data_IF_670171359170
#
_entry.id   IF_670171359170
#
_cell.length_a   1.000
_cell.length_b   1.000
_cell.length_c   1.000
_cell.angle_alpha   90.00
_cell.angle_beta   90.00
_cell.angle_gamma   90.00
#
_symmetry.space_group_name_H-M   'P 1'
#
loop_
_entity.id
_entity.type
_entity.pdbx_description
1 polymer ?
#
# COMPACT_ATOMS: atom_id res chain seq x y z
N UNK A 1 13.74 7.81 31.24
CA UNK A 1 14.30 7.66 30.12
C UNK A 1 13.39 7.93 28.56
N UNK A 2 14.02 9.12 28.31
CA UNK A 2 13.31 9.51 27.08
C UNK A 2 14.27 8.36 26.08
N UNK A 3 13.27 7.63 25.24
CA UNK A 3 14.31 7.25 24.12
C UNK A 3 13.88 7.83 23.16
N UNK A 4 15.06 8.06 22.35
CA UNK A 4 15.34 9.11 21.12
C UNK A 4 14.64 8.78 20.10
N UNK A 5 13.07 9.71 19.57
CA UNK A 5 12.69 9.04 18.76
C UNK A 5 13.82 9.41 17.10
N UNK A 6 13.80 8.18 16.43
CA UNK A 6 15.11 8.03 15.61
C UNK A 6 13.59 8.48 14.48
N UNK A 7 14.15 9.64 13.83
CA UNK A 7 13.94 10.20 12.14
C UNK A 7 13.97 8.95 11.82
N UNK A 8 13.16 7.98 10.82
CA UNK A 8 13.25 7.26 9.73
C UNK A 8 13.61 8.30 8.45
N UNK A 9 15.03 8.60 8.58
CA UNK A 9 15.63 9.27 7.67
C UNK A 9 16.44 8.11 6.37
N UNK A 10 15.39 7.79 5.22
CA UNK A 10 16.51 8.18 3.89
C UNK A 10 16.58 9.69 3.48
N UNK A 11 17.80 9.86 3.29
CA UNK A 11 18.53 11.04 2.43
C UNK A 11 18.13 11.57 1.20
N UNK A 12 17.36 12.76 1.69
CA UNK A 12 16.59 13.36 0.62
C UNK A 12 15.17 13.49 0.60
N UNK A 13 14.68 14.61 1.68
CA UNK A 13 13.42 15.42 1.60
C UNK A 13 13.11 15.45 0.62
N UNK A 14 11.99 15.19 -0.32
CA UNK A 14 11.88 16.21 -1.26
C UNK A 14 10.66 17.05 -1.03
N UNK A 15 9.78 17.86 -1.49
CA UNK A 15 9.08 18.93 -1.09
C UNK A 15 7.82 17.65 -1.11
N UNK A 16 7.31 18.49 0.02
CA UNK A 16 6.07 18.24 0.73
C UNK A 16 5.84 16.46 1.01
N UNK A 17 7.25 16.12 1.31
CA UNK A 17 6.96 14.95 2.04
C UNK A 17 6.67 14.84 3.52
N UNK A 18 6.22 13.59 3.88
CA UNK A 18 5.79 13.68 5.08
C UNK A 18 6.77 13.10 6.14
N UNK A 19 7.65 14.52 7.30
CA UNK A 19 8.62 13.64 8.27
C UNK A 19 8.30 12.42 9.42
N UNK A 20 8.76 11.26 8.56
CA UNK A 20 8.29 10.01 9.33
C UNK A 20 9.36 10.07 10.85
N UNK A 21 8.26 9.82 11.76
CA UNK A 21 9.55 9.08 12.96
C UNK A 21 9.04 7.65 13.23
N UNK A 22 9.52 6.69 13.71
CA UNK A 22 9.29 5.73 14.49
C UNK A 22 8.84 5.93 15.07
N UNK A 23 7.95 4.99 15.92
CA UNK A 23 6.84 5.11 16.60
C UNK A 23 6.24 6.29 16.69
N UNK A 24 5.89 7.13 16.13
CA UNK A 24 4.72 8.24 16.06
C UNK A 24 3.66 7.34 15.75
N UNK A 25 2.67 8.39 16.18
CA UNK A 25 1.39 8.02 16.38
C UNK A 25 0.37 8.20 15.37
N UNK A 26 0.08 8.06 14.07
CA UNK A 26 -1.24 8.68 13.24
C UNK A 26 -2.25 9.07 13.92
N UNK A 27 -2.92 9.85 14.19
CA UNK A 27 -4.51 9.87 14.10
C UNK A 27 -5.49 9.79 13.56
N UNK A 28 -6.66 8.85 13.26
CA UNK A 28 -7.60 9.19 12.25
C UNK A 28 -9.09 9.59 12.63
N UNK A 29 -9.28 10.38 12.05
CA UNK A 29 -10.70 10.84 12.03
C UNK A 29 -11.45 9.92 12.79
N UNK A 30 -11.37 8.77 12.60
CA UNK A 30 -12.82 7.95 13.33
C UNK A 30 -12.18 7.50 14.36
N UNK A 31 -11.30 8.12 14.95
CA UNK A 31 -11.07 7.96 16.62
C UNK A 31 -9.65 6.99 16.76
N UNK A 32 -9.32 5.81 15.61
CA UNK A 32 -8.05 5.32 15.00
C UNK A 32 -6.67 5.72 15.52
N UNK A 33 -6.17 4.82 16.16
CA UNK A 33 -4.68 5.24 16.59
C UNK A 33 -3.46 4.23 15.47
N UNK A 34 -2.81 4.99 14.61
CA UNK A 34 -1.53 4.27 14.46
C UNK A 34 -0.19 4.69 14.72
N UNK A 35 0.58 3.08 15.23
CA UNK A 35 1.78 3.48 15.61
C UNK A 35 2.52 3.05 14.46
N UNK A 36 3.50 4.35 13.93
CA UNK A 36 4.41 3.89 13.08
C UNK A 36 5.59 2.52 13.30
N UNK A 37 5.74 1.73 12.23
CA UNK A 37 6.94 0.21 13.25
C UNK A 37 8.36 0.38 12.26
N UNK A 38 7.60 0.79 10.87
CA UNK A 38 8.58 0.35 10.04
C UNK A 38 8.61 1.09 8.73
N UNK A 39 9.46 1.93 7.62
CA UNK A 39 9.53 2.37 6.20
C UNK A 39 9.08 1.21 5.62
N UNK A 40 8.38 1.40 4.67
CA UNK A 40 8.00 0.06 3.38
C UNK A 40 8.55 0.41 2.54
N UNK A 41 8.38 2.09 1.95
CA UNK A 41 8.81 2.41 0.15
C UNK A 41 8.61 3.94 0.25
N UNK A 42 9.11 4.14 -0.71
CA UNK A 42 8.48 5.76 -1.40
C UNK A 42 8.56 5.75 -2.98
N UNK A 43 7.85 6.51 -3.65
CA UNK A 43 7.29 6.52 -4.72
C UNK A 43 6.87 7.90 -4.99
N UNK A 44 6.78 8.16 -6.05
CA UNK A 44 6.14 9.91 -6.88
C UNK A 44 5.57 10.65 -6.08
N UNK A 45 4.00 9.80 -5.37
CA UNK A 45 3.38 10.36 -4.92
C UNK A 45 3.41 10.36 -3.14
N UNK A 46 4.18 9.76 -2.69
CA UNK A 46 4.30 9.56 -1.09
C UNK A 46 5.17 8.66 -0.87
N UNK A 47 4.82 8.12 0.30
CA UNK A 47 5.42 7.33 1.03
C UNK A 47 4.68 6.08 1.67
N UNK A 48 5.14 4.45 1.67
CA UNK A 48 4.27 3.69 2.62
C UNK A 48 5.11 3.58 3.85
N UNK A 49 4.13 2.95 5.01
CA UNK A 49 4.49 2.50 6.34
C UNK A 49 4.03 1.44 6.84
N UNK A 50 5.01 1.02 7.56
CA UNK A 50 3.96 -0.61 8.28
C UNK A 50 3.65 0.14 9.75
N UNK A 51 2.16 -0.03 9.81
CA UNK A 51 1.53 0.80 11.33
C UNK A 51 1.34 -0.48 11.94
N UNK A 52 1.07 -0.59 13.23
CA UNK A 52 0.20 -1.47 14.46
C UNK A 52 -1.04 -0.30 14.69
N UNK A 53 -2.34 -1.05 14.36
CA UNK A 53 -3.02 -0.50 15.22
C UNK A 53 -3.43 -0.38 15.99
N UNK A 54 -3.00 0.24 17.37
CA UNK A 54 -3.70 0.23 18.68
C UNK A 54 -4.73 0.14 19.12
N UNK A 55 -4.80 -1.01 20.08
CA UNK A 55 -5.76 -1.41 20.72
C UNK A 55 -6.22 -3.36 19.54
N UNK A 56 -6.04 -3.13 18.58
CA UNK A 56 -6.17 -4.31 17.62
C UNK A 56 -4.61 -5.19 17.88
N UNK A 57 -4.78 -6.06 17.42
CA UNK A 57 -3.47 -7.03 16.86
C UNK A 57 -2.92 -7.16 15.11
N UNK A 58 -4.16 -6.31 14.55
CA UNK A 58 -3.71 -5.69 13.61
C UNK A 58 -2.43 -4.98 12.62
N UNK A 59 -2.22 -5.54 11.80
CA UNK A 59 -0.48 -4.82 11.28
C UNK A 59 -1.18 -4.57 9.85
N UNK A 60 -1.09 -3.04 9.35
CA UNK A 60 -1.30 -2.40 8.33
C UNK A 60 -0.39 -1.41 7.79
N UNK A 61 -0.67 -1.51 6.48
CA UNK A 61 -0.27 -0.62 5.43
C UNK A 61 -0.46 0.70 5.46
N UNK A 62 -0.05 1.94 5.48
CA UNK A 62 -0.54 3.29 5.34
C UNK A 62 0.41 3.98 4.48
N UNK A 63 -0.09 4.53 3.15
CA UNK A 63 -0.42 5.49 2.18
C UNK A 63 -0.35 6.59 2.46
N UNK A 64 0.70 7.70 3.12
CA UNK A 64 1.18 8.73 3.41
C UNK A 64 1.35 9.55 1.92
N UNK A 65 0.24 10.83 1.23
CA UNK A 65 0.45 11.38 -0.04
C UNK A 65 1.38 12.19 0.47
N UNK A 66 2.22 13.13 -0.85
CA UNK A 66 2.55 14.14 -0.41
C UNK A 66 1.51 15.79 -0.16
N UNK A 67 2.46 16.18 0.40
CA UNK A 67 1.35 17.47 0.87
C UNK A 67 2.03 18.85 -0.08
N UNK A 68 1.69 18.09 -1.52
CA UNK A 68 2.24 19.37 -2.52
C UNK A 68 1.03 19.48 -3.76
N UNK A 69 0.60 21.00 -4.15
CA UNK A 69 -0.03 21.12 -5.07
C UNK A 69 0.05 20.07 -6.82
N UNK A 70 1.30 19.81 -6.84
CA UNK A 70 1.51 18.69 -8.36
C UNK A 70 0.67 17.99 -8.32
N UNK A 71 1.01 17.08 -6.90
CA UNK A 71 -0.21 15.68 -6.40
C UNK A 71 -1.26 15.55 -5.88
N UNK A 72 -1.80 17.11 -5.93
CA UNK A 72 -3.62 16.92 -5.36
C UNK A 72 -4.27 16.21 -5.68
N UNK A 73 -4.24 16.23 -7.96
CA UNK A 73 -5.29 15.86 -8.15
C UNK A 73 -5.25 14.27 -8.60
N UNK A 74 -4.15 13.86 -8.52
CA UNK A 74 -3.86 12.47 -8.45
C UNK A 74 -4.26 11.87 -7.30
N UNK A 75 -3.67 11.76 -5.98
CA UNK A 75 -4.49 11.68 -4.83
C UNK A 75 -5.78 11.82 -4.54
N UNK A 76 -6.56 13.34 -4.97
CA UNK A 76 -7.84 12.71 -5.30
C UNK A 76 -8.68 11.90 -6.10
N UNK A 77 -7.76 11.46 -7.21
CA UNK A 77 -8.18 10.78 -8.03
C UNK A 77 -7.97 9.08 -7.69
N UNK A 78 -6.89 8.56 -6.66
CA UNK A 78 -6.56 7.53 -6.02
C UNK A 78 -7.72 7.40 -4.81
N UNK A 79 -7.88 8.36 -4.30
CA UNK A 79 -8.70 8.63 -2.80
C UNK A 79 -10.38 8.05 -3.45
N UNK A 80 -10.95 8.50 -4.96
CA UNK A 80 -12.02 8.22 -5.82
C UNK A 80 -12.04 6.58 -6.35
N UNK A 81 -10.82 6.36 -6.66
CA UNK A 81 -11.10 5.22 -7.05
C UNK A 81 -11.11 4.17 -6.15
N UNK A 82 -10.48 4.22 -5.06
CA UNK A 82 -10.33 3.26 -3.92
C UNK A 82 -12.25 3.03 -2.72
N UNK A 83 -12.81 4.47 -2.99
CA UNK A 83 -13.86 4.58 -2.64
C UNK A 83 -15.27 3.61 -3.19
N UNK A 84 -14.92 3.99 -4.77
CA UNK A 84 -15.47 2.49 -5.71
C UNK A 84 -15.52 1.68 -5.53
N UNK A 85 -14.03 0.92 -5.66
CA UNK A 85 -13.33 -0.60 -5.06
C UNK A 85 -13.97 -0.85 -3.92
N UNK A 86 -14.06 0.28 -2.72
CA UNK A 86 -14.74 -0.36 -1.61
C UNK A 86 -15.83 -1.33 -1.79
N UNK A 87 -16.62 -0.70 -2.91
CA UNK A 87 -18.01 -1.10 -2.80
C UNK A 87 -18.08 -2.89 -3.53
N UNK A 88 -17.02 -3.34 -3.43
CA UNK A 88 -16.77 -4.52 -4.37
C UNK A 88 -16.24 -5.05 -3.12
N UNK A 89 -16.14 -6.31 -3.39
CA UNK A 89 -15.44 -7.47 -2.18
C UNK A 89 -14.07 -7.69 -2.70
N UNK A 90 -12.93 -7.48 -2.11
CA UNK A 90 -11.41 -7.24 -2.81
C UNK A 90 -10.91 -8.35 -2.77
N UNK A 91 -11.49 -9.57 -1.89
CA UNK A 91 -10.88 -11.13 -1.97
C UNK A 91 -11.60 -11.68 -3.14
N UNK A 92 -12.70 -11.46 -3.68
CA UNK A 92 -13.42 -12.10 -4.60
C UNK A 92 -12.43 -11.78 -6.20
N UNK A 93 -11.90 -10.35 -6.32
CA UNK A 93 -11.11 -9.62 -7.41
C UNK A 93 -9.88 -9.04 -7.13
N UNK A 94 -9.52 -9.69 -6.09
CA UNK A 94 -8.09 -9.76 -5.99
C UNK A 94 -7.42 -8.31 -6.12
N UNK A 95 -8.23 -7.25 -5.24
CA UNK A 95 -7.74 -5.93 -5.00
C UNK A 95 -7.02 -5.93 -3.45
N UNK A 96 -6.23 -5.26 -3.53
CA UNK A 96 -5.56 -4.73 -2.01
C UNK A 96 -6.99 -4.26 -1.42
N UNK A 97 -7.19 -4.72 -0.19
CA UNK A 97 -8.52 -3.87 0.64
C UNK A 97 -7.74 -2.76 1.50
N UNK A 98 -8.48 -1.86 1.01
CA UNK A 98 -8.42 -0.47 1.52
C UNK A 98 -9.36 -0.36 2.67
N UNK A 99 -8.95 -0.08 3.75
CA UNK A 99 -9.56 0.00 5.39
C UNK A 99 -10.09 1.69 5.39
N UNK A 100 -9.61 2.53 5.10
CA UNK A 100 -10.07 3.88 5.63
C UNK A 100 -9.28 5.29 5.18
N UNK A 101 -9.66 6.28 5.11
CA UNK A 101 -8.80 7.52 4.51
C UNK A 101 -8.85 8.47 5.24
N UNK A 102 -7.72 9.10 5.80
CA UNK A 102 -7.98 10.12 6.96
C UNK A 102 -6.90 11.33 6.58
N UNK A 103 -7.07 11.93 7.52
CA UNK A 103 -5.86 13.49 7.27
C UNK A 103 -5.09 13.25 8.46
N UNK A 104 -4.08 13.66 8.39
CA UNK A 104 -2.80 13.53 9.23
C UNK A 104 -1.93 14.50 9.35
N UNK A 105 -1.63 15.82 10.19
CA UNK A 105 -0.53 17.23 9.74
C UNK A 105 -0.70 17.34 8.14
N UNK A 106 -1.85 17.70 7.70
CA UNK A 106 -2.07 17.98 6.33
C UNK A 106 -1.97 17.34 5.18
N UNK A 107 -1.56 15.68 5.58
CA UNK A 107 -1.34 14.75 4.97
C UNK A 107 -2.10 13.79 4.50
N UNK A 108 -3.11 13.16 3.39
CA UNK A 108 -3.85 12.39 3.33
C UNK A 108 -3.39 11.03 3.20
N UNK A 109 -3.76 9.88 4.39
CA UNK A 109 -3.10 8.69 4.60
C UNK A 109 -4.42 7.77 4.14
N UNK A 110 -4.04 6.93 3.26
CA UNK A 110 -4.35 5.29 3.05
C UNK A 110 -4.31 4.68 3.70
N UNK A 111 -5.09 3.73 4.13
CA UNK A 111 -4.98 1.85 5.34
C UNK A 111 -5.63 1.32 4.47
N UNK A 112 -3.99 0.26 3.63
CA UNK A 112 -5.00 -0.96 3.60
C UNK A 112 -4.15 -2.41 4.50
N UNK A 113 -4.61 -3.01 4.09
CA UNK A 113 -4.04 -4.30 4.67
C UNK A 113 -2.63 -4.44 4.02
N UNK A 114 -1.70 -5.61 5.41
CA UNK A 114 -0.44 -5.43 5.15
C UNK A 114 -0.31 -6.60 4.07
N UNK A 115 0.28 -6.52 3.10
CA UNK A 115 0.80 -7.37 2.37
C UNK A 115 2.40 -8.18 2.31
N UNK A 116 2.97 -8.93 2.13
CA UNK A 116 3.90 -9.55 2.14
C UNK A 116 5.60 -9.24 1.36
N UNK A 117 4.99 -8.86 0.13
CA UNK A 117 5.91 -8.77 -0.67
C UNK A 117 5.41 -8.86 -2.13
N UNK A 118 6.09 -8.06 -3.27
CA UNK A 118 5.90 -7.86 -5.08
C UNK A 118 6.41 -8.57 -5.12
N UNK A 119 5.93 -9.08 -6.56
CA UNK A 119 6.24 -9.51 -7.75
C UNK A 119 7.91 -9.42 -8.28
N UNK A 120 7.96 -8.24 -7.79
CA UNK A 120 9.50 -7.55 -8.33
C UNK A 120 10.65 -8.01 -8.02
N UNK A 121 10.61 -7.75 -6.12
CA UNK A 121 11.04 -8.09 -5.20
C UNK A 121 11.52 -9.36 -4.95
N UNK A 122 9.98 -10.60 -5.09
CA UNK A 122 10.07 -11.99 -5.19
C UNK A 122 11.47 -12.59 -6.24
N UNK A 123 11.37 -11.99 -7.68
CA UNK A 123 11.75 -12.15 -8.61
C UNK A 123 13.46 -11.72 -8.14
N UNK A 124 13.81 -10.92 -7.79
CA UNK A 124 15.14 -10.59 -7.49
C UNK A 124 15.58 -11.48 -6.13
N UNK A 125 15.17 -11.51 -5.04
CA UNK A 125 14.87 -12.58 -4.20
C UNK A 125 15.65 -13.94 -4.98
N UNK A 126 14.98 -14.36 -6.00
CA UNK A 126 15.01 -15.89 -7.26
C UNK A 126 16.61 -15.17 -8.02
N UNK A 127 17.00 -14.60 -7.95
CA UNK A 127 17.76 -14.36 -8.61
C UNK A 127 17.75 -13.91 -10.12
N UNK A 128 16.19 -13.41 -10.49
CA UNK A 128 15.93 -13.47 -11.39
C UNK A 128 15.94 -14.81 -12.35
N UNK A 129 15.28 -15.93 -11.84
CA UNK A 129 15.68 -17.21 -12.42
C UNK A 129 13.99 -17.56 -12.87
N UNK A 130 13.71 -17.35 -14.16
CA UNK A 130 12.65 -17.90 -14.70
C UNK A 130 11.38 -18.95 -14.03
N UNK A 131 10.29 -18.37 -13.91
CA UNK A 131 9.31 -19.02 -12.65
C UNK A 131 8.72 -19.98 -14.04
N UNK A 132 8.55 -21.20 -13.29
CA UNK A 132 7.45 -22.45 -13.72
C UNK A 132 6.54 -22.13 -14.21
N UNK A 133 5.50 -22.20 -15.54
CA UNK A 133 3.95 -22.00 -15.59
C UNK A 133 3.05 -22.05 -14.85
N UNK A 134 3.40 -23.14 -14.27
CA UNK A 134 2.71 -23.80 -13.17
C UNK A 134 2.75 -22.67 -12.05
N UNK A 135 3.32 -21.58 -11.89
CA UNK A 135 3.17 -20.72 -10.69
C UNK A 135 2.77 -19.08 -11.64
N UNK A 136 3.24 -19.18 -12.62
CA UNK A 136 2.89 -17.87 -13.20
C UNK A 136 1.26 -18.10 -14.33
N UNK A 137 0.54 -19.02 -14.21
CA UNK A 137 -0.71 -19.19 -14.39
C UNK A 137 -1.64 -18.92 -13.60
N UNK A 138 -1.39 -19.35 -12.21
CA UNK A 138 -2.22 -18.68 -10.67
C UNK A 138 -2.23 -17.32 -10.32
N UNK A 139 -0.85 -16.59 -10.87
CA UNK A 139 -0.81 -15.39 -10.79
C UNK A 139 -1.60 -14.78 -11.88
N UNK A 140 -1.40 -14.91 -13.35
CA UNK A 140 -2.03 -14.69 -14.27
C UNK A 140 -3.77 -14.55 -14.17
N UNK A 141 -4.62 -15.39 -13.82
CA UNK A 141 -5.40 -15.82 -13.42
C UNK A 141 -6.01 -14.82 -12.67
N UNK A 142 -5.40 -14.70 -11.49
CA UNK A 142 -6.01 -13.25 -10.35
C UNK A 142 -5.68 -12.28 -11.02
N UNK A 143 -4.20 -11.64 -11.62
CA UNK A 143 -4.43 -10.55 -12.03
C UNK A 143 -5.46 -10.13 -13.20
N UNK A 144 -6.09 -11.11 -14.20
CA UNK A 144 -7.12 -10.99 -15.24
C UNK A 144 -8.58 -10.91 -14.27
N UNK A 145 -8.69 -11.20 -13.28
CA UNK A 145 -10.02 -11.43 -12.70
C UNK A 145 -10.07 -9.99 -12.19
N UNK A 146 -8.66 -9.45 -11.60
CA UNK A 146 -9.03 -7.45 -11.61
C UNK A 146 -9.04 -6.71 -12.92
N UNK A 147 -8.39 -7.14 -13.34
CA UNK A 147 -8.68 -6.54 -14.80
C UNK A 147 -10.00 -6.25 -15.08
N UNK A 148 -10.39 -7.28 -15.43
CA UNK A 148 -11.92 -7.94 -15.73
C UNK A 148 -12.84 -6.69 -14.88
N UNK A 149 -13.04 -6.97 -13.99
CA UNK A 149 -13.57 -6.58 -12.89
C UNK A 149 -13.48 -4.65 -13.02
N UNK A 150 -12.16 -4.24 -13.09
CA UNK A 150 -11.89 -2.85 -13.56
C UNK A 150 -12.46 -2.74 -14.74
N UNK A 151 -12.49 -3.50 -15.93
CA UNK A 151 -13.33 -3.36 -17.30
C UNK A 151 -14.84 -2.79 -17.09
N UNK A 152 -15.47 -3.63 -16.44
CA UNK A 152 -16.83 -3.33 -16.04
C UNK A 152 -16.98 -2.14 -15.45
N UNK A 153 -15.91 -1.98 -14.52
CA UNK A 153 -16.46 -0.38 -13.67
C UNK A 153 -16.43 0.65 -14.37
N UNK A 154 -15.48 0.50 -15.86
CA UNK A 154 -15.20 1.60 -16.37
C UNK A 154 -14.17 2.20 -15.96
N UNK A 155 -12.90 1.40 -15.28
CA UNK A 155 -11.81 2.24 -14.23
C UNK A 155 -10.42 1.58 -15.62
N UNK A 156 -9.44 2.04 -15.56
CA UNK A 156 -8.33 2.17 -16.32
C UNK A 156 -7.10 2.00 -14.92
N UNK A 157 -6.19 1.25 -14.61
CA UNK A 157 -5.16 1.09 -13.92
C UNK A 157 -4.14 1.88 -14.13
N UNK A 158 -3.83 1.99 -15.64
CA UNK A 158 -2.42 2.62 -16.24
C UNK A 158 -0.71 2.43 -15.38
N UNK A 159 -0.64 1.99 -14.60
CA UNK A 159 0.69 1.71 -13.80
C UNK A 159 0.78 0.25 -13.15
N UNK A 160 0.40 -1.13 -14.39
CA UNK A 160 0.08 -2.35 -13.91
C UNK A 160 1.82 -2.77 -14.25
N UNK A 161 1.89 -3.20 -13.37
CA UNK A 161 3.74 -3.44 -13.08
C UNK A 161 4.21 -4.31 -12.35
N UNK A 162 5.48 -5.34 -12.16
CA UNK A 162 5.40 -6.58 -10.87
C UNK A 162 5.84 -5.72 -9.47
N UNK A 163 6.04 -4.49 -9.24
CA UNK A 163 6.18 -3.66 -8.43
C UNK A 163 4.68 -3.12 -7.59
N UNK A 164 3.47 -3.51 -8.03
CA UNK A 164 1.82 -3.41 -7.62
C UNK A 164 1.42 -4.69 -7.83
N UNK A 165 1.67 -5.72 -8.07
CA UNK A 165 1.33 -7.08 -7.91
C UNK A 165 1.77 -7.79 -6.37
N UNK A 166 1.05 -7.64 -5.06
CA UNK A 166 1.76 -7.88 -3.76
C UNK A 166 1.15 -9.82 -3.52
N UNK A 167 2.02 -10.23 -3.05
CA UNK A 167 2.08 -11.51 -2.47
C UNK A 167 1.69 -11.70 -1.14
N UNK A 168 0.02 -12.11 -0.96
CA UNK A 168 -0.39 -12.03 0.64
C UNK A 168 0.49 -12.90 1.66
N UNK A 169 0.61 -14.09 1.29
CA UNK A 169 1.69 -14.98 2.33
C UNK A 169 2.50 -16.19 1.49
N UNK A 170 3.69 -15.37 1.06
CA UNK A 170 5.08 -16.20 0.08
C UNK A 170 5.00 -17.66 0.48
N UNK A 171 4.99 -17.74 1.91
CA UNK A 171 5.44 -18.78 2.41
C UNK A 171 4.67 -19.83 2.72
N UNK A 172 3.35 -19.55 3.03
CA UNK A 172 2.07 -20.61 3.33
C UNK A 172 0.99 -20.85 1.76
N UNK A 173 1.00 -19.16 1.29
CA UNK A 173 -0.11 -19.35 0.23
C UNK A 173 0.61 -18.34 -0.87
N UNK A 174 1.87 -19.07 -1.52
CA UNK A 174 2.22 -17.92 -2.69
C UNK A 174 1.72 -17.70 -3.74
N UNK A 175 0.89 -18.46 -4.49
CA UNK A 175 0.14 -18.26 -5.05
C UNK A 175 -1.57 -18.43 -5.28
N UNK A 176 -2.08 -18.31 -4.39
CA UNK A 176 -3.65 -19.05 -3.57
C UNK A 176 -4.50 -17.48 -4.03
#
# INVERSE_FOLDING_TARGET
>A
MGQQKKVVSSSSTSEGDYQLVQHEVLYSTAGNQYEVLEFLGRGTFGQVVKCWKKGTNEIVAIKILKNHPSYARQGQIEVSILQRLSAENGDDYNFVRAYECFVHKMHTCLVFEMLEQNLYDFLKQNKFSPLPLKYIRPILQQVLTALLKLKQLGLIHADLKPENIMLVDPIRQPFR
#
